data_IF_329395800818
#
_entry.id   IF_329395800818
#
_cell.length_a   1.000
_cell.length_b   1.000
_cell.length_c   1.000
_cell.angle_alpha   90.00
_cell.angle_beta   90.00
_cell.angle_gamma   90.00
#
_symmetry.space_group_name_H-M   'P 1'
#
loop_
_entity.id
_entity.type
_entity.pdbx_description
1 polymer ?
#
# COMPACT_ATOMS: atom_id res chain seq x y z
N UNK A 1 -22.82 -1.89 -6.34
CA UNK A 1 -21.63 -0.84 -7.34
C UNK A 1 -19.95 -1.66 -6.97
N UNK A 2 -19.36 -2.03 -8.38
CA UNK A 2 -18.48 -2.22 -8.48
C UNK A 2 -17.83 -1.80 -9.10
N UNK A 3 -16.36 -0.60 -8.06
CA UNK A 3 -15.75 0.29 -8.72
C UNK A 3 -13.97 -0.12 -9.18
N UNK A 4 -13.78 0.40 -10.22
CA UNK A 4 -12.68 -0.50 -11.02
C UNK A 4 -12.76 -1.62 -11.61
N UNK A 5 -14.16 -1.99 -12.20
CA UNK A 5 -14.30 -3.25 -12.54
C UNK A 5 -13.45 -4.24 -13.60
N UNK A 6 -12.96 -3.35 -13.92
CA UNK A 6 -11.38 -4.04 -14.57
C UNK A 6 -12.13 -4.53 -16.41
N UNK A 7 -11.40 -5.42 -17.07
CA UNK A 7 -11.79 -5.88 -18.17
C UNK A 7 -12.37 -7.10 -17.86
N UNK A 8 -12.40 -7.39 -16.83
CA UNK A 8 -13.64 -9.26 -16.64
C UNK A 8 -14.27 -9.08 -15.57
N UNK A 9 -14.51 -7.52 -15.00
CA UNK A 9 -15.68 -7.56 -14.23
C UNK A 9 -16.12 -8.87 -13.02
N UNK A 10 -14.79 -9.08 -12.50
CA UNK A 10 -14.56 -10.54 -12.09
C UNK A 10 -15.51 -10.34 -10.82
N UNK A 11 -15.79 -9.12 -9.23
CA UNK A 11 -15.99 -9.06 -8.34
C UNK A 11 -17.86 -8.44 -8.69
N UNK A 12 -18.07 -7.53 -9.89
CA UNK A 12 -19.42 -7.92 -10.27
C UNK A 12 -20.25 -9.17 -10.85
N UNK A 13 -19.26 -9.80 -11.26
CA UNK A 13 -19.98 -11.27 -11.41
C UNK A 13 -20.18 -12.44 -10.14
N UNK A 14 -19.82 -12.13 -9.35
CA UNK A 14 -18.84 -12.87 -8.07
C UNK A 14 -20.67 -11.92 -7.28
N UNK A 15 -20.50 -11.12 -7.27
CA UNK A 15 -21.91 -10.43 -6.77
C UNK A 15 -23.22 -11.02 -7.50
N UNK A 16 -23.56 -10.94 -8.67
CA UNK A 16 -24.34 -11.69 -9.13
C UNK A 16 -24.63 -13.06 -8.92
N UNK A 17 -23.56 -13.66 -8.48
CA UNK A 17 -23.49 -14.87 -8.40
C UNK A 17 -23.94 -15.27 -6.72
N UNK A 18 -23.39 -14.51 -6.03
CA UNK A 18 -23.93 -14.27 -4.39
C UNK A 18 -25.29 -13.73 -4.03
N UNK A 19 -25.96 -13.68 -5.27
CA UNK A 19 -27.28 -12.93 -5.24
C UNK A 19 -27.77 -11.46 -5.31
N UNK A 20 -27.09 -10.61 -6.06
CA UNK A 20 -27.18 -9.75 -5.68
C UNK A 20 -28.21 -9.20 -7.21
N UNK A 21 -29.22 -8.32 -7.63
CA UNK A 21 -30.52 -8.69 -7.91
C UNK A 21 -29.91 -7.61 -9.23
N UNK A 22 -28.80 -6.92 -8.97
CA UNK A 22 -28.58 -5.63 -10.09
C UNK A 22 -26.89 -5.13 -9.56
N UNK A 23 -25.58 -5.29 -10.71
CA UNK A 23 -24.64 -4.37 -10.33
C UNK A 23 -24.37 -3.53 -11.21
N UNK A 24 -24.16 -2.38 -10.71
CA UNK A 24 -23.43 -1.47 -11.65
C UNK A 24 -22.20 -1.72 -11.48
N UNK A 25 -20.81 -1.81 -12.54
CA UNK A 25 -19.32 -2.07 -12.83
C UNK A 25 -19.67 -0.88 -13.65
N UNK A 26 -18.60 -0.03 -12.51
CA UNK A 26 -17.89 1.26 -13.27
C UNK A 26 -16.60 0.81 -13.97
N UNK A 27 -16.01 1.84 -15.14
CA UNK A 27 -14.60 1.08 -15.38
C UNK A 27 -14.20 2.72 -16.20
N UNK A 28 -13.29 3.24 -15.45
CA UNK A 28 -12.63 4.67 -16.42
C UNK A 28 -11.98 4.30 -17.28
N UNK A 29 -11.42 3.38 -17.58
CA UNK A 29 -10.77 3.03 -19.24
C UNK A 29 -11.36 2.52 -20.13
N UNK A 30 -11.88 3.18 -21.04
CA UNK A 30 -12.60 2.33 -22.62
C UNK A 30 -12.39 1.44 -22.98
N UNK A 31 -11.45 0.69 -23.49
CA UNK A 31 -11.10 -0.53 -23.82
C UNK A 31 -11.28 -1.56 -22.55
N UNK A 32 -11.12 -1.51 -21.39
CA UNK A 32 -11.41 -2.08 -20.41
C UNK A 32 -12.65 -2.50 -20.15
N UNK A 33 -13.49 -1.03 -20.10
CA UNK A 33 -15.39 -1.22 -19.79
C UNK A 33 -15.38 -2.16 -21.07
N UNK A 34 -15.51 -1.85 -22.25
CA UNK A 34 -15.76 -2.41 -23.35
C UNK A 34 -14.95 -4.20 -23.35
N UNK A 35 -14.26 -4.58 -22.75
CA UNK A 35 -14.21 -5.95 -22.46
C UNK A 35 -14.68 -6.30 -21.22
N UNK A 36 -15.18 -6.10 -20.17
CA UNK A 36 -15.84 -6.10 -19.80
C UNK A 36 -17.25 -6.39 -19.74
N UNK A 37 -17.64 -5.32 -21.05
CA UNK A 37 -18.87 -5.80 -21.60
C UNK A 37 -19.41 -7.13 -22.28
N UNK A 38 -18.10 -7.11 -23.17
CA UNK A 38 -18.17 -8.70 -23.84
C UNK A 38 -17.92 -9.51 -22.99
N UNK A 39 -17.30 -9.66 -21.72
CA UNK A 39 -16.64 -10.39 -20.70
C UNK A 39 -18.13 -11.32 -19.72
N UNK A 40 -18.78 -10.33 -19.82
CA UNK A 40 -20.59 -10.38 -18.75
C UNK A 40 -21.40 -10.72 -20.11
N UNK A 41 -21.28 -10.30 -21.32
CA UNK A 41 -22.43 -10.73 -22.14
C UNK A 41 -22.00 -12.31 -22.98
N UNK A 42 -20.71 -12.85 -22.37
CA UNK A 42 -20.57 -14.59 -22.60
C UNK A 42 -20.63 -15.55 -21.48
N UNK A 43 -21.21 -14.75 -20.22
CA UNK A 43 -21.26 -15.46 -18.84
C UNK A 43 -22.87 -16.31 -18.86
N UNK A 44 -22.90 -17.30 -19.25
CA UNK A 44 -24.41 -18.34 -19.48
C UNK A 44 -25.39 -17.90 -18.04
N UNK A 45 -25.00 -18.24 -16.56
CA UNK A 45 -24.73 -18.19 -15.77
C UNK A 45 -25.08 -16.93 -14.97
N UNK A 46 -25.55 -16.35 -15.64
CA UNK A 46 -25.91 -14.48 -15.21
C UNK A 46 -27.31 -13.85 -15.85
N UNK A 47 -27.63 -13.55 -15.08
CA UNK A 47 -29.02 -13.21 -15.57
C UNK A 47 -28.92 -11.84 -16.66
N UNK A 48 -29.79 -12.11 -17.57
CA UNK A 48 -29.67 -10.63 -18.43
C UNK A 48 -29.99 -9.77 -17.91
N UNK A 49 -29.47 -8.42 -17.76
CA UNK A 49 -29.38 -7.28 -16.91
C UNK A 49 -29.32 -6.60 -15.35
N UNK A 50 -28.58 -8.56 -14.83
CA UNK A 50 -28.26 -7.78 -13.87
C UNK A 50 -26.75 -7.54 -13.57
N UNK A 51 -26.01 -7.36 -14.91
CA UNK A 51 -24.82 -6.49 -14.51
C UNK A 51 -25.00 -5.06 -15.63
N UNK A 52 -24.57 -3.95 -15.28
CA UNK A 52 -24.33 -2.63 -16.28
C UNK A 52 -23.02 -2.53 -16.13
N UNK A 53 -22.60 -2.45 -17.34
CA UNK A 53 -21.04 -1.91 -17.08
C UNK A 53 -21.29 -0.71 -17.69
N UNK A 54 -21.06 0.56 -16.68
CA UNK A 54 -20.88 1.67 -17.26
C UNK A 54 -19.29 2.20 -17.52
N UNK A 55 -19.25 2.56 -18.61
CA UNK A 55 -17.70 4.07 -19.04
C UNK A 55 -17.84 4.99 -18.03
N UNK A 56 -16.87 5.22 -17.35
CA UNK A 56 -16.50 6.65 -16.29
C UNK A 56 -15.74 6.42 -14.77
N UNK A 57 -15.54 7.78 -14.34
CA UNK A 57 -15.50 7.74 -13.15
C UNK A 57 -16.46 7.81 -12.41
N UNK A 58 -16.32 7.50 -10.83
CA UNK A 58 -17.80 7.07 -10.00
C UNK A 58 -18.15 8.99 -10.28
N UNK A 59 -17.11 9.48 -10.09
CA UNK A 59 -17.28 11.10 -9.84
C UNK A 59 -17.93 11.81 -11.23
N UNK A 60 -17.77 11.27 -12.43
CA UNK A 60 -18.36 11.71 -13.43
C UNK A 60 -19.30 11.49 -14.38
N UNK A 61 -20.32 9.80 -13.09
CA UNK A 61 -21.35 9.42 -13.65
C UNK A 61 -22.83 9.64 -12.29
N UNK A 62 -23.66 8.94 -12.77
CA UNK A 62 -24.85 9.26 -11.69
C UNK A 62 -25.55 7.98 -12.01
N UNK A 63 -25.63 7.45 -11.17
CA UNK A 63 -26.38 6.05 -11.14
C UNK A 63 -28.43 6.06 -10.85
N UNK A 64 -29.01 5.39 -11.25
CA UNK A 64 -30.66 6.01 -11.36
C UNK A 64 -31.39 5.35 -9.85
N UNK A 65 -30.25 4.72 -9.26
CA UNK A 65 -30.85 4.59 -7.69
C UNK A 65 -29.52 4.22 -7.02
N UNK A 66 -29.86 4.55 -5.70
CA UNK A 66 -28.93 4.24 -4.42
C UNK A 66 -28.08 2.92 -4.24
N UNK A 67 -27.25 2.23 -4.54
CA UNK A 67 -26.63 0.76 -4.11
C UNK A 67 -26.55 0.49 -2.51
N UNK A 68 -26.42 -0.63 -2.34
CA UNK A 68 -26.79 -1.30 -0.51
C UNK A 68 -25.41 -1.24 -0.76
N UNK A 69 -24.76 -1.85 -1.84
CA UNK A 69 -23.00 -2.83 -1.44
C UNK A 69 -22.40 -1.75 -2.53
N UNK A 70 -21.00 -1.37 -2.11
CA UNK A 70 -19.36 -1.03 -3.19
C UNK A 70 -18.59 -2.36 -2.52
N UNK A 71 -18.20 -2.56 -3.83
CA UNK A 71 -17.13 -3.48 -3.78
C UNK A 71 -16.16 -2.71 -4.78
N UNK A 72 -14.54 -2.49 -4.09
CA UNK A 72 -13.75 -1.67 -4.66
C UNK A 72 -12.24 -2.18 -4.62
N UNK A 73 -11.69 -2.92 -5.50
CA UNK A 73 -10.64 -3.16 -5.66
C UNK A 73 -9.09 -2.66 -6.36
N UNK A 74 -8.96 -1.05 -6.26
CA UNK A 74 -8.59 0.48 -6.36
C UNK A 74 -7.59 0.08 -5.73
N UNK A 75 -7.18 -0.52 -4.92
CA UNK A 75 -5.92 -0.21 -3.43
C UNK A 75 -4.62 0.00 -3.98
N UNK A 76 -3.88 1.15 -3.50
CA UNK A 76 -2.23 1.29 -3.95
C UNK A 76 -1.35 0.55 -3.15
N UNK A 77 -0.14 0.76 -2.92
CA UNK A 77 0.51 0.07 -1.99
C UNK A 77 0.75 0.81 -1.12
N UNK A 78 -0.10 2.15 -0.60
CA UNK A 78 -0.42 2.69 0.68
C UNK A 78 -2.05 2.99 -0.09
N UNK A 79 -2.67 3.37 1.27
CA UNK A 79 -4.19 3.13 1.81
C UNK A 79 -4.74 4.92 0.90
N UNK A 80 -3.69 5.41 1.08
CA UNK A 80 -4.42 7.24 0.32
C UNK A 80 -3.88 6.97 -1.26
N UNK A 81 -3.19 5.96 -1.92
CA UNK A 81 -3.01 5.85 -2.79
C UNK A 81 -4.48 5.63 -4.27
N UNK A 82 -4.22 6.03 -5.33
CA UNK A 82 -5.12 5.75 -6.59
C UNK A 82 -6.18 6.38 -6.59
N UNK A 83 -6.24 7.22 -5.82
CA UNK A 83 -7.25 8.50 -5.65
C UNK A 83 -8.38 7.71 -4.81
N UNK A 84 -7.99 6.42 -4.10
CA UNK A 84 -9.07 5.82 -3.21
C UNK A 84 -9.88 6.52 -2.62
N UNK A 85 -9.44 7.81 -1.80
CA UNK A 85 -10.18 8.55 -1.01
C UNK A 85 -11.13 9.23 -1.27
N UNK A 86 -11.07 9.59 -2.33
CA UNK A 86 -12.08 10.84 -3.36
C UNK A 86 -13.07 9.70 -4.23
N UNK A 87 -12.85 8.55 -4.68
CA UNK A 87 -14.14 7.45 -4.84
C UNK A 87 -14.82 7.28 -4.19
N UNK A 88 -13.96 6.97 -3.13
CA UNK A 88 -15.02 6.25 -2.02
C UNK A 88 -16.04 7.40 -1.41
N UNK A 89 -15.56 8.63 -0.90
CA UNK A 89 -16.05 9.57 -0.74
C UNK A 89 -17.56 9.77 -1.31
N UNK A 90 -17.25 9.88 -2.99
CA UNK A 90 -18.16 10.05 -3.76
C UNK A 90 -19.17 9.14 -3.55
N UNK A 91 -18.80 7.82 -3.96
CA UNK A 91 -19.52 6.74 -3.58
C UNK A 91 -20.51 6.99 -2.08
N UNK A 92 -19.86 7.09 -1.02
CA UNK A 92 -20.64 7.64 0.16
C UNK A 92 -21.44 8.95 0.01
N UNK A 93 -21.50 10.07 -0.46
CA UNK A 93 -22.23 11.02 -0.58
C UNK A 93 -23.45 10.80 -1.94
N UNK A 94 -22.89 10.53 -2.88
CA UNK A 94 -23.75 10.62 -3.85
C UNK A 94 -24.80 9.03 -3.99
N UNK A 95 -23.90 7.75 -3.93
CA UNK A 95 -24.27 6.82 -4.66
C UNK A 95 -25.10 5.53 -3.62
N UNK A 96 -24.49 5.92 -2.24
CA UNK A 96 -24.77 5.14 -1.68
C UNK A 96 -25.77 5.01 -0.22
N UNK A 97 -26.59 3.86 -0.32
CA UNK A 97 -28.39 3.97 0.64
C UNK A 97 -27.24 4.07 2.27
N UNK A 98 -26.70 3.40 3.07
CA UNK A 98 -25.96 3.45 3.82
C UNK A 98 -24.79 3.55 4.39
N UNK A 99 -23.99 4.81 3.97
CA UNK A 99 -22.98 5.19 4.01
C UNK A 99 -21.78 4.62 5.32
N UNK A 100 -22.43 4.74 6.28
CA UNK A 100 -22.20 4.29 7.60
C UNK A 100 -22.14 2.83 8.10
N UNK A 101 -23.13 2.32 7.34
CA UNK A 101 -22.77 0.75 7.69
C UNK A 101 -21.70 -0.05 6.67
N UNK A 102 -20.49 -0.22 7.64
CA UNK A 102 -19.58 -0.92 7.45
C UNK A 102 -19.62 -2.51 6.86
N UNK A 103 -20.85 -2.97 6.90
CA UNK A 103 -21.40 -3.74 5.60
C UNK A 103 -21.60 -3.48 4.49
N UNK A 104 -21.83 -2.23 4.46
CA UNK A 104 -22.17 -1.67 2.74
C UNK A 104 -20.46 -1.67 2.02
N UNK A 105 -19.68 -2.24 2.14
CA UNK A 105 -18.04 -2.06 1.88
C UNK A 105 -17.41 -3.18 1.98
N UNK A 106 -16.43 -3.76 0.43
CA UNK A 106 -15.83 -4.74 0.70
C UNK A 106 -14.91 -4.01 -0.20
N UNK A 107 -13.79 -4.26 0.17
CA UNK A 107 -12.90 -4.43 1.52
C UNK A 107 -13.91 -3.19 2.42
N UNK A 108 -14.48 -3.09 3.90
CA UNK A 108 -14.51 -1.97 5.11
C UNK A 108 -13.68 -0.85 5.17
N UNK A 109 -12.39 -1.94 5.22
CA UNK A 109 -11.40 -0.80 5.43
C UNK A 109 -9.93 -1.03 4.41
N UNK A 110 -9.17 -0.41 5.07
CA UNK A 110 -7.77 -0.38 4.27
C UNK A 110 -6.78 0.39 4.94
N UNK A 111 -5.68 -0.35 5.00
CA UNK A 111 -4.27 0.17 6.29
C UNK A 111 -2.90 0.16 5.47
N UNK A 112 -2.46 1.14 5.73
CA UNK A 112 -0.84 1.12 5.28
C UNK A 112 -0.02 1.09 6.92
N UNK A 113 0.82 -0.16 6.73
CA UNK A 113 1.91 -0.31 7.76
C UNK A 113 3.66 0.32 7.32
N UNK A 114 3.97 0.69 8.41
CA UNK A 114 5.15 1.04 8.26
C UNK A 114 5.96 0.63 8.85
N UNK A 115 7.94 0.16 8.56
CA UNK A 115 8.53 -0.29 9.19
C UNK A 115 10.05 0.61 8.79
N UNK A 116 10.81 0.67 9.83
CA UNK A 116 12.50 0.82 9.46
C UNK A 116 12.83 -0.32 8.70
N UNK A 117 13.85 -0.28 7.45
CA UNK A 117 14.32 -1.51 6.94
C UNK A 117 15.67 -1.00 6.16
N UNK A 118 16.36 -2.31 6.57
CA UNK A 118 18.06 -2.78 5.50
C UNK A 118 17.39 -2.53 4.48
N UNK A 119 18.15 -2.42 3.48
CA UNK A 119 17.83 -2.81 1.72
C UNK A 119 19.42 -2.95 0.76
N UNK A 120 20.07 -4.29 1.13
CA UNK A 120 21.01 -4.56 0.59
C UNK A 120 21.57 -4.20 -0.81
N UNK A 121 20.53 -3.78 -1.76
CA UNK A 121 21.48 -3.14 -2.87
C UNK A 121 21.36 -1.37 -3.15
N UNK A 122 20.97 -0.72 -1.59
CA UNK A 122 21.22 0.51 -1.12
C UNK A 122 22.62 0.87 -1.54
N UNK A 123 23.99 0.60 -0.99
CA UNK A 123 25.05 0.41 -1.68
C UNK A 123 25.25 0.87 -3.23
N UNK A 124 24.48 0.02 -3.71
CA UNK A 124 24.57 -0.26 -5.75
C UNK A 124 23.92 1.54 -6.24
N UNK A 125 23.49 1.79 -5.23
CA UNK A 125 22.32 3.30 -5.41
C UNK A 125 23.45 4.60 -5.31
N UNK A 126 23.88 4.27 -4.31
CA UNK A 126 24.73 5.58 -4.18
C UNK A 126 25.19 6.45 -5.25
N UNK A 127 25.42 8.07 -4.48
CA UNK A 127 25.59 8.59 -5.79
C UNK A 127 26.62 8.61 -7.20
N UNK A 128 25.98 8.62 -8.27
CA UNK A 128 25.36 9.68 -8.58
C UNK A 128 23.85 8.84 -9.03
N UNK A 129 23.78 7.69 -8.85
CA UNK A 129 22.73 6.88 -9.07
C UNK A 129 21.78 7.29 -8.42
N UNK A 130 21.58 7.35 -6.92
CA UNK A 130 20.77 7.97 -5.80
C UNK A 130 19.75 9.24 -6.42
N UNK A 131 20.43 10.28 -6.92
CA UNK A 131 19.87 11.22 -7.81
C UNK A 131 19.43 11.49 -8.92
N UNK A 132 19.60 10.13 -9.51
CA UNK A 132 18.17 10.18 -10.10
C UNK A 132 17.35 9.39 -10.36
N UNK A 133 17.08 9.18 -9.03
CA UNK A 133 15.46 8.46 -8.40
C UNK A 133 15.17 9.67 -8.12
N UNK A 134 15.63 10.81 -8.26
CA UNK A 134 14.38 12.20 -8.03
C UNK A 134 13.68 12.44 -6.80
N UNK A 135 13.89 12.02 -5.73
CA UNK A 135 13.17 11.31 -4.67
C UNK A 135 12.15 10.62 -4.96
N UNK A 136 11.59 9.90 -6.01
CA UNK A 136 11.07 8.72 -6.07
C UNK A 136 11.24 7.40 -5.18
N UNK A 137 10.36 6.66 -4.52
CA UNK A 137 10.13 5.55 -3.57
C UNK A 137 10.84 4.19 -4.86
N UNK A 138 11.70 3.99 -4.31
CA UNK A 138 11.63 2.44 -4.72
C UNK A 138 10.20 1.16 -4.49
N UNK A 139 9.70 0.59 -6.24
CA UNK A 139 8.52 -0.78 -5.37
C UNK A 139 9.23 -2.06 -5.79
N UNK A 140 9.27 -2.66 -4.79
CA UNK A 140 10.10 -3.48 -4.69
C UNK A 140 8.64 -4.60 -4.40
N UNK A 141 9.12 -6.41 -4.93
CA UNK A 141 8.09 -7.17 -4.53
C UNK A 141 7.84 -7.64 -3.37
N UNK A 142 6.65 -7.37 -2.49
CA UNK A 142 6.83 -8.48 -1.61
C UNK A 142 7.77 -9.48 -1.18
N UNK A 143 7.94 -9.83 -1.83
CA UNK A 143 9.01 -11.71 -1.46
C UNK A 143 10.60 -10.82 -1.58
N UNK A 144 10.91 -9.64 -1.68
CA UNK A 144 11.90 -9.05 -1.97
C UNK A 144 12.91 -9.29 -0.94
N UNK A 145 13.90 -10.34 -1.04
CA UNK A 145 14.63 -10.62 0.09
C UNK A 145 15.88 -9.77 0.65
N UNK A 146 16.29 -8.99 -0.61
CA UNK A 146 17.20 -8.00 -0.47
C UNK A 146 16.43 -6.91 0.55
N UNK A 147 15.28 -6.81 0.87
CA UNK A 147 14.57 -5.59 1.98
C UNK A 147 14.75 -6.58 2.96
N UNK A 148 15.10 -6.33 4.27
CA UNK A 148 14.48 -6.89 5.28
C UNK A 148 14.48 -5.70 6.84
N UNK A 149 13.65 -5.80 7.65
CA UNK A 149 12.97 -5.39 8.67
C UNK A 149 13.55 -5.07 9.62
N UNK A 150 13.80 -3.83 10.26
CA UNK A 150 14.97 -3.39 11.57
C UNK A 150 14.21 -3.50 13.12
N UNK A 151 12.56 -3.02 12.85
CA UNK A 151 11.59 -3.04 13.59
C UNK A 151 10.22 -3.87 13.45
N UNK A 152 9.23 -4.18 14.84
CA UNK A 152 8.27 -4.09 14.29
C UNK A 152 7.40 -3.02 13.39
N UNK A 153 6.25 -3.69 12.78
CA UNK A 153 5.67 -2.29 11.37
C UNK A 153 4.62 -2.01 12.69
N UNK A 154 4.42 -1.02 13.05
CA UNK A 154 3.69 -0.26 12.78
C UNK A 154 2.78 0.98 11.96
N UNK A 155 1.46 0.80 12.19
CA UNK A 155 -0.12 1.25 11.45
C UNK A 155 0.20 2.13 11.37
N UNK A 156 0.25 3.01 10.17
CA UNK A 156 0.48 4.40 9.70
C UNK A 156 -1.00 5.24 9.27
N UNK A 157 -1.58 4.43 8.51
CA UNK A 157 -3.01 4.90 7.98
C UNK A 157 -4.11 3.72 8.52
N UNK A 158 -5.13 4.28 8.68
CA UNK A 158 -6.07 3.08 8.86
C UNK A 158 -7.95 4.29 8.20
N UNK A 159 -8.03 3.67 7.23
CA UNK A 159 -9.09 4.17 6.21
C UNK A 159 -10.46 3.35 6.28
N UNK A 160 -10.74 4.16 7.24
CA UNK A 160 -12.58 2.74 7.63
C UNK A 160 -13.44 3.81 6.04
N UNK A 161 -14.06 2.87 5.77
CA UNK A 161 -14.72 3.63 4.54
C UNK A 161 -16.12 3.65 4.77
N UNK A 162 -16.44 3.06 6.00
CA UNK A 162 -18.01 3.89 6.58
C UNK A 162 -17.60 4.91 7.70
N UNK A 163 -16.74 5.26 8.10
CA UNK A 163 -16.41 6.85 8.58
C UNK A 163 -17.23 8.04 7.97
N UNK A 164 -17.66 8.56 9.07
CA UNK A 164 -18.59 9.91 9.06
C UNK A 164 -17.63 10.89 7.86
N UNK A 165 -16.33 11.35 8.30
CA UNK A 165 -15.24 11.92 7.34
C UNK A 165 -14.30 10.92 6.92
N UNK A 166 -13.90 10.50 5.75
CA UNK A 166 -12.90 10.11 4.99
C UNK A 166 -11.65 11.23 5.15
N UNK A 167 -10.30 11.05 5.50
CA UNK A 167 -9.15 11.91 5.51
C UNK A 167 -9.16 12.51 4.09
N UNK A 168 -8.74 13.87 4.82
CA UNK A 168 -8.56 14.96 3.33
C UNK A 168 -7.80 14.39 2.18
N UNK A 169 -7.69 14.12 0.93
CA UNK A 169 -6.39 13.65 0.18
C UNK A 169 -5.08 14.45 0.89
N UNK A 170 -4.00 13.56 0.90
CA UNK A 170 -2.65 14.29 1.37
C UNK A 170 -2.07 14.05 2.61
N UNK A 171 -3.34 13.57 3.42
CA UNK A 171 -2.88 13.31 4.77
C UNK A 171 -2.97 12.16 4.90
N UNK A 172 -2.22 11.26 5.94
CA UNK A 172 -1.74 10.43 6.07
C UNK A 172 -2.13 9.86 7.80
N UNK A 173 -1.66 11.00 8.23
CA UNK A 173 -1.36 10.38 10.17
C UNK A 173 -3.20 10.53 10.54
N UNK A 174 -3.50 9.79 11.29
CA UNK A 174 -4.51 9.64 12.02
C UNK A 174 -4.34 10.14 13.48
N UNK A 175 -3.12 10.20 13.87
CA UNK A 175 -2.32 10.49 15.23
C UNK A 175 -1.11 12.06 14.69
N UNK A 176 -1.59 12.84 15.92
CA UNK A 176 -0.26 13.77 16.00
C UNK A 176 0.62 13.77 16.24
N UNK A 177 1.05 12.12 17.00
CA UNK A 177 2.08 11.96 17.72
C UNK A 177 3.12 11.09 16.59
N UNK A 178 4.56 11.20 16.47
CA UNK A 178 5.08 10.48 15.80
C UNK A 178 4.85 9.31 16.10
N UNK A 179 5.77 8.27 14.48
CA UNK A 179 5.57 6.82 15.28
C UNK A 179 6.61 7.06 15.39
N UNK A 180 7.70 6.09 16.83
CA UNK A 180 8.48 5.57 17.02
C UNK A 180 8.92 4.22 17.13
N UNK A 181 10.28 3.84 16.09
CA UNK A 181 10.67 2.44 15.99
C UNK A 181 12.34 2.03 16.93
N UNK A 182 11.95 1.40 17.23
CA UNK A 182 13.49 0.76 18.14
C UNK A 182 13.85 -0.60 17.64
N UNK A 183 14.98 -0.38 17.10
CA UNK A 183 15.61 -1.13 16.50
C UNK A 183 15.84 -2.48 17.49
N UNK A 184 15.21 -3.44 16.83
CA UNK A 184 15.55 -4.75 17.95
C UNK A 184 16.74 -5.79 17.37
N UNK A 185 17.49 -5.93 18.81
CA UNK A 185 18.24 -7.16 18.32
C UNK A 185 17.88 -8.34 17.56
N UNK A 186 16.85 -9.05 18.19
CA UNK A 186 16.60 -10.05 17.30
C UNK A 186 16.45 -9.85 15.81
N UNK A 187 15.99 -8.87 15.10
CA UNK A 187 15.76 -9.14 13.71
C UNK A 187 17.14 -8.08 13.23
N UNK A 188 18.18 -7.75 13.92
CA UNK A 188 19.80 -7.65 13.13
C UNK A 188 20.17 -9.18 13.49
N UNK A 189 19.74 -9.71 14.28
CA UNK A 189 20.23 -11.12 14.30
C UNK A 189 19.90 -11.85 12.91
N UNK A 190 18.75 -11.60 13.02
CA UNK A 190 17.83 -12.69 11.56
C UNK A 190 18.29 -12.37 10.39
N UNK A 191 18.19 -10.63 10.21
CA UNK A 191 18.99 -10.12 8.98
C UNK A 191 19.64 -10.49 8.43
N UNK A 192 21.22 -10.43 9.57
CA UNK A 192 22.52 -10.99 9.23
C UNK A 192 22.68 -12.71 8.89
N UNK A 193 21.63 -13.37 9.06
CA UNK A 193 21.44 -14.87 8.82
C UNK A 193 20.67 -14.64 7.43
N UNK A 194 19.72 -13.94 7.26
CA UNK A 194 18.81 -13.99 5.91
C UNK A 194 20.17 -13.71 4.74
N UNK A 195 20.55 -12.37 5.04
CA UNK A 195 21.43 -11.80 3.96
C UNK A 195 22.43 -13.08 3.71
N UNK A 196 23.20 -13.47 4.94
CA UNK A 196 24.42 -14.41 4.69
C UNK A 196 23.83 -15.82 3.89
N UNK A 197 22.20 -15.89 3.96
CA UNK A 197 21.71 -17.23 3.32
C UNK A 197 21.73 -16.87 1.72
N UNK A 198 21.35 -15.19 1.73
CA UNK A 198 20.45 -14.71 0.24
C UNK A 198 22.19 -14.62 -0.90
N UNK A 199 23.15 -14.16 -0.25
CA UNK A 199 24.52 -14.18 -0.66
C UNK A 199 25.11 -15.49 -0.95
N UNK A 200 25.10 -16.22 0.06
CA UNK A 200 25.57 -17.52 -0.45
C UNK A 200 24.82 -18.55 -1.95
N UNK A 201 23.08 -17.72 -1.69
CA UNK A 201 22.86 -18.53 -3.09
C UNK A 201 23.29 -18.09 -4.20
N UNK A 202 23.62 -16.75 -4.21
CA UNK A 202 24.48 -16.47 -4.96
C UNK A 202 25.83 -16.59 -5.52
N UNK A 203 26.60 -17.65 -4.91
CA UNK A 203 27.68 -18.36 -4.70
C UNK A 203 29.01 -17.27 -4.23
N UNK A 204 28.62 -16.56 -3.18
CA UNK A 204 29.26 -15.06 -2.83
C UNK A 204 30.13 -16.16 -1.87
N UNK A 205 31.58 -16.20 -1.42
CA UNK A 205 32.85 -16.77 -0.73
C UNK A 205 31.95 -16.57 0.56
N UNK A 206 32.08 -17.69 1.52
CA UNK A 206 31.93 -17.18 2.89
C UNK A 206 32.48 -16.29 3.73
N UNK A 207 34.09 -16.34 3.15
CA UNK A 207 34.93 -15.09 3.77
C UNK A 207 34.54 -13.45 3.33
N UNK A 208 33.69 -13.60 2.30
CA UNK A 208 33.10 -12.20 1.75
C UNK A 208 31.43 -11.97 2.75
N UNK A 209 31.01 -12.92 2.28
CA UNK A 209 29.51 -12.93 2.67
C UNK A 209 29.01 -12.45 4.03
N UNK A 210 30.27 -13.38 5.47
CA UNK A 210 29.54 -13.03 6.45
C UNK A 210 29.64 -11.78 6.75
N UNK A 211 31.22 -11.11 6.56
CA UNK A 211 31.51 -9.40 7.04
C UNK A 211 30.37 -8.74 6.02
N UNK A 212 30.17 -9.09 5.10
CA UNK A 212 28.83 -8.16 4.15
C UNK A 212 27.42 -8.23 4.52
N UNK A 213 27.14 -9.27 5.07
CA UNK A 213 25.53 -9.94 5.40
C UNK A 213 25.71 -8.82 7.42
N UNK A 214 26.49 -9.11 7.73
CA UNK A 214 26.60 -8.59 8.91
C UNK A 214 26.78 -7.00 8.83
N UNK A 215 27.53 -6.35 7.94
CA UNK A 215 27.37 -4.96 8.15
C UNK A 215 25.83 -4.48 7.27
N UNK A 216 25.76 -5.13 6.25
CA UNK A 216 24.29 -4.87 5.87
C UNK A 216 23.33 -4.53 6.79
N UNK A 217 22.96 -5.75 7.56
CA UNK A 217 22.33 -6.11 8.82
C UNK A 217 21.84 -5.27 9.53
N UNK A 218 23.17 -4.37 10.20
CA UNK A 218 23.21 -3.09 10.70
C UNK A 218 23.26 -1.57 10.15
N UNK A 219 22.36 -1.52 8.78
CA UNK A 219 22.41 -0.35 8.05
C UNK A 219 21.15 -0.11 8.19
N UNK A 220 20.37 1.12 7.90
CA UNK A 220 18.92 1.70 7.96
C UNK A 220 19.38 2.53 6.29
N UNK A 221 18.28 1.75 5.30
CA UNK A 221 18.16 2.30 4.04
C UNK A 221 16.85 3.27 4.21
N UNK A 222 16.11 2.93 4.61
CA UNK A 222 14.70 3.92 4.54
C UNK A 222 13.54 3.15 5.34
N UNK A 223 12.07 3.91 4.86
CA UNK A 223 10.95 3.41 5.69
C UNK A 223 10.11 2.30 4.44
N UNK A 224 9.88 1.62 4.79
CA UNK A 224 9.25 0.42 4.21
C UNK A 224 7.51 0.15 4.24
N UNK A 225 6.68 0.29 3.22
CA UNK A 225 5.09 0.88 3.54
C UNK A 225 5.00 -0.27 2.61
N UNK A 226 3.45 -0.93 2.97
CA UNK A 226 2.71 -1.87 2.52
C UNK A 226 1.05 -1.56 2.71
N UNK A 227 0.23 -2.25 1.84
CA UNK A 227 -1.25 -2.30 2.22
C UNK A 227 -1.54 -3.68 3.22
N UNK A 228 -2.30 -3.33 4.00
CA UNK A 228 -3.52 -4.56 4.90
C UNK A 228 -5.22 -3.74 4.57
N UNK A 229 -5.43 -4.99 3.44
CA UNK A 229 -6.91 -4.62 3.31
C UNK A 229 -8.28 -5.35 4.79
N UNK A 230 -8.98 -5.14 5.18
CA UNK A 230 -9.89 -5.50 6.09
C UNK A 230 -11.09 -5.40 5.58
N UNK A 231 -11.85 -7.17 5.51
CA UNK A 231 -13.08 -7.49 4.58
C UNK A 231 -14.18 -7.73 5.85
N UNK A 232 -14.44 -7.55 7.07
CA UNK A 232 -14.89 -7.54 7.84
C UNK A 232 -14.90 -6.62 9.04
N UNK A 233 -15.99 -5.74 9.74
CA UNK A 233 -15.95 -4.57 10.75
C UNK A 233 -14.98 -5.40 11.96
N UNK A 234 -14.95 -6.47 12.29
CA UNK A 234 -14.51 -7.18 13.71
C UNK A 234 -12.75 -7.09 13.37
N UNK A 235 -12.19 -7.04 11.92
CA UNK A 235 -10.76 -7.72 11.70
C UNK A 235 -10.62 -8.67 11.61
N UNK A 236 -11.84 -9.50 11.36
CA UNK A 236 -10.95 -10.91 11.68
C UNK A 236 -10.55 -11.96 10.05
N UNK A 237 -10.91 -10.81 9.04
CA UNK A 237 -11.12 -11.37 7.70
C UNK A 237 -9.95 -10.55 7.12
N UNK A 238 -8.79 -10.53 6.78
CA UNK A 238 -7.71 -9.29 6.03
C UNK A 238 -7.60 -10.12 4.80
N UNK A 239 -6.93 -9.33 3.87
CA UNK A 239 -5.81 -9.26 3.14
C UNK A 239 -4.58 -9.03 3.30
N UNK A 240 -3.57 -9.78 3.49
CA UNK A 240 -1.87 -9.03 3.75
C UNK A 240 -0.89 -9.16 2.59
N UNK A 241 -0.73 -7.98 2.28
CA UNK A 241 0.41 -7.54 1.42
C UNK A 241 1.78 -8.78 1.67
N UNK A 242 1.89 -7.95 2.89
CA UNK A 242 3.17 -8.71 3.86
C UNK A 242 2.47 -9.50 5.17
N UNK A 243 2.89 -10.19 5.81
CA UNK A 243 2.48 -10.77 7.05
C UNK A 243 2.51 -9.95 8.38
N UNK A 244 1.61 -10.13 9.51
CA UNK A 244 1.22 -9.53 10.59
C UNK A 244 2.68 -8.89 11.13
N UNK A 245 4.07 -9.37 10.98
CA UNK A 245 5.24 -8.70 11.23
C UNK A 245 6.27 -8.32 10.08
N UNK A 246 5.80 -7.67 8.97
CA UNK A 246 6.25 -7.53 7.81
C UNK A 246 6.86 -9.31 7.02
N UNK A 247 6.40 -10.06 7.38
CA UNK A 247 7.17 -11.05 6.73
C UNK A 247 6.89 -11.28 5.65
N UNK A 248 7.89 -11.77 4.18
CA UNK A 248 7.51 -11.78 2.99
C UNK A 248 6.38 -12.62 3.04
N UNK A 249 5.60 -11.95 1.91
CA UNK A 249 3.80 -12.75 1.23
C UNK A 249 4.12 -12.57 -0.34
N UNK A 250 3.58 -13.48 -0.73
CA UNK A 250 2.87 -13.67 -2.01
C UNK A 250 1.67 -12.75 -2.14
N UNK A 251 2.21 -11.27 -2.83
CA UNK A 251 0.96 -10.21 -3.28
C UNK A 251 1.49 -9.63 -4.56
N UNK A 252 0.79 -9.08 -5.14
CA UNK A 252 0.85 -7.79 -6.28
C UNK A 252 1.37 -7.06 -5.76
N UNK A 253 0.61 -6.61 -4.49
CA UNK A 253 1.31 -5.22 -4.02
C UNK A 253 2.58 -4.84 -3.70
N UNK A 254 3.41 -3.75 -4.19
CA UNK A 254 4.54 -3.62 -4.08
C UNK A 254 5.08 -3.37 -2.32
N UNK A 255 5.97 -3.98 -1.90
CA UNK A 255 6.75 -3.22 -0.76
C UNK A 255 7.34 -1.42 -1.47
N UNK A 256 6.52 -0.48 -0.78
CA UNK A 256 7.78 0.72 -1.44
C UNK A 256 8.23 1.08 -0.15
N UNK A 257 9.83 1.39 -0.89
CA UNK A 257 10.71 1.81 0.14
C UNK A 257 10.91 3.09 -0.34
N UNK A 258 10.90 4.35 0.67
CA UNK A 258 11.38 5.68 0.49
C UNK A 258 12.51 5.42 0.85
N UNK A 259 13.84 5.71 0.57
CA UNK A 259 15.04 5.98 0.57
C UNK A 259 15.55 7.15 1.22
N UNK A 260 16.05 7.09 2.50
CA UNK A 260 16.23 8.02 3.71
C UNK A 260 17.74 8.71 3.41
N UNK A 261 18.68 8.21 2.63
CA UNK A 261 19.81 8.74 2.90
C UNK A 261 20.63 8.18 1.49
N UNK A 262 21.05 9.20 0.59
CA UNK A 262 22.08 8.33 -0.34
C UNK A 262 23.13 7.49 -0.48
N UNK A 263 23.23 7.11 0.81
CA UNK A 263 24.01 5.63 1.22
C UNK A 263 23.52 5.11 2.96
N UNK A 264 23.34 3.98 3.13
CA UNK A 264 23.24 3.16 4.45
C UNK A 264 23.68 3.93 5.27
N UNK A 265 22.39 4.41 6.18
CA UNK A 265 23.13 4.73 7.97
C UNK A 265 23.76 3.58 8.63
N UNK A 266 24.71 3.31 9.12
CA UNK A 266 25.10 2.89 10.53
C UNK A 266 24.01 2.71 11.71
N UNK A 267 23.70 1.58 11.94
CA UNK A 267 22.69 1.60 13.39
C UNK A 267 22.61 0.47 14.12
N UNK A 268 22.40 0.28 15.61
CA UNK A 268 22.49 -0.86 16.53
C UNK A 268 21.41 -0.89 17.30
N UNK A 269 20.98 -2.20 18.36
CA UNK A 269 20.03 -2.49 18.70
C UNK A 269 19.65 -1.40 19.91
N UNK A 270 18.43 -1.07 20.15
CA UNK A 270 17.71 -0.28 20.86
C UNK A 270 17.98 1.67 20.38
N UNK A 271 18.26 1.66 18.71
CA UNK A 271 18.45 3.27 18.65
C UNK A 271 16.87 3.36 18.34
N UNK A 272 16.36 4.61 18.16
CA UNK A 272 15.03 4.92 18.19
C UNK A 272 15.26 5.53 17.05
N UNK A 273 14.22 4.94 16.00
CA UNK A 273 14.01 5.56 14.60
C UNK A 273 12.58 6.70 14.80
N UNK A 274 12.51 7.34 14.06
CA UNK A 274 11.28 8.28 14.33
C UNK A 274 10.63 8.97 12.96
N UNK A 275 9.16 8.80 12.95
CA UNK A 275 8.82 9.59 11.17
C UNK A 275 7.74 10.19 12.00
N UNK A 276 7.91 11.69 11.77
CA UNK A 276 7.22 13.06 12.00
C UNK A 276 6.45 13.35 10.57
N UNK A 277 5.33 13.57 10.52
CA UNK A 277 4.97 14.58 9.53
C UNK A 277 5.35 16.00 9.25
N UNK A 278 6.26 16.29 8.28
CA UNK A 278 6.43 17.66 8.40
C UNK A 278 5.60 18.31 7.15
N UNK A 279 4.90 19.79 7.13
CA UNK A 279 4.05 19.50 6.58
C UNK A 279 5.25 21.03 5.47
N UNK A 280 5.48 20.52 4.31
CA UNK A 280 5.67 21.84 3.10
C UNK A 280 4.33 21.91 2.40
N UNK A 281 4.16 22.88 1.99
CA UNK A 281 3.30 23.41 0.36
C UNK A 281 3.80 22.77 -0.61
N UNK A 282 3.03 22.01 -0.81
CA UNK A 282 3.87 21.49 -2.46
C UNK A 282 3.10 22.90 -3.33
N UNK A 283 4.32 22.99 -4.32
CA UNK A 283 4.40 23.66 -5.36
C UNK A 283 4.67 23.28 -6.27
N UNK A 284 2.98 22.92 -7.33
CA UNK A 284 2.71 22.85 -8.70
C UNK A 284 2.02 21.27 -8.38
N UNK A 285 1.07 20.91 -9.26
CA UNK A 285 0.61 20.02 -9.75
C UNK A 285 0.77 18.46 -9.98
N UNK A 286 0.91 17.84 -9.40
CA UNK A 286 0.46 15.89 -9.37
C UNK A 286 0.67 14.93 -8.07
N UNK A 287 0.27 14.20 -7.97
CA UNK A 287 -0.62 13.19 -7.22
C UNK A 287 0.28 12.75 -5.97
N UNK A 288 1.26 13.31 -5.58
CA UNK A 288 2.50 12.79 -4.64
C UNK A 288 2.17 13.64 -3.15
N UNK A 289 2.32 12.64 -2.36
CA UNK A 289 2.53 12.81 -0.28
C UNK A 289 3.49 13.26 -0.05
N UNK A 290 4.13 14.75 0.47
CA UNK A 290 5.34 14.30 0.72
C UNK A 290 5.68 13.93 1.88
N UNK A 291 6.05 13.01 2.66
CA UNK A 291 6.70 12.35 4.01
C UNK A 291 8.25 13.00 4.17
N UNK A 292 8.39 13.92 4.84
CA UNK A 292 9.59 14.00 6.01
C UNK A 292 9.88 13.10 6.57
N UNK A 293 11.30 12.25 6.95
CA UNK A 293 11.29 11.77 7.85
C UNK A 293 12.66 12.26 9.04
N UNK A 294 12.26 12.27 9.86
CA UNK A 294 12.95 12.86 11.06
C UNK A 294 14.03 11.25 11.58
N UNK A 295 15.12 11.05 11.79
CA UNK A 295 15.84 10.21 12.61
C UNK A 295 16.50 10.70 13.49
N UNK A 296 16.26 11.06 14.69
CA UNK A 296 16.71 12.23 15.74
C UNK A 296 17.89 11.03 16.04
N UNK A 297 18.07 9.93 16.52
CA UNK A 297 19.49 9.14 16.61
C UNK A 297 20.45 9.41 15.58
N UNK A 298 20.16 9.95 14.35
CA UNK A 298 21.23 10.04 13.24
C UNK A 298 21.52 11.21 12.46
N UNK A 299 20.69 12.23 12.81
CA UNK A 299 20.74 13.44 12.50
C UNK A 299 20.25 13.61 10.89
N UNK A 300 19.67 12.56 10.28
CA UNK A 300 19.16 12.59 8.71
C UNK A 300 17.80 12.85 8.93
N UNK A 301 17.38 13.95 8.01
CA UNK A 301 16.09 14.67 7.97
C UNK A 301 15.84 14.89 6.29
N UNK A 302 15.53 13.74 5.48
CA UNK A 302 15.17 13.44 3.99
C UNK A 302 13.50 13.91 3.72
N UNK A 303 13.67 14.66 2.30
CA UNK A 303 12.06 14.37 1.70
C UNK A 303 12.15 13.70 1.14
N UNK A 304 11.19 12.87 1.47
CA UNK A 304 10.19 11.66 0.25
C UNK A 304 8.82 11.78 -0.14
N UNK A 305 8.62 12.25 -1.29
CA UNK A 305 7.63 12.48 -1.92
C UNK A 305 6.77 10.57 -2.04
N UNK A 306 5.43 10.00 -1.20
CA UNK A 306 5.32 8.86 -1.36
C UNK A 306 4.73 9.34 -2.35
#
# INVERSE_FOLDING_TARGET
MDIGTGPFALFALAAVRAGAKKVYAIEANPEAAERARNFVSRQDDIPAGSVEVIEGFTTAITLPEKVDLVIAEIVGALASEENMITTMRDAQERHMKTPKDPFSYIPCGVQTFAAPASYALHPILAPPRYERLQGQPLRLNARDRTLELLADPQLLEDIKFFDDKLPSPGRWKTTEKPLEFTVAAARLEMNEKDYYEALMKEEVTPEEAGPLAKLTAKTFSGMAFWPRLTLDPAGTIVVESRGPLGEHQKSHWPTVLALMHPTPVPIKAGDVLKISEALRRALVSRLFVCVNFAVESVNVCPSVCL
#
